data_IF_618409036313
#
_entry.id   IF_618409036313
#
_cell.length_a   1.000
_cell.length_b   1.000
_cell.length_c   1.000
_cell.angle_alpha   90.00
_cell.angle_beta   90.00
_cell.angle_gamma   90.00
#
_symmetry.space_group_name_H-M   'P 1'
#
loop_
_entity.id
_entity.type
_entity.pdbx_description
1 polymer ?
#
# COMPACT_ATOMS: atom_id res chain seq x y z
N UNK A 1 35.46 6.14 -2.26
CA UNK A 1 34.63 5.11 -1.92
C UNK A 1 34.76 4.46 -3.46
N UNK A 2 34.44 3.13 -2.67
CA UNK A 2 34.32 1.96 -3.09
C UNK A 2 32.80 1.93 -4.24
N UNK A 3 32.58 1.50 -5.42
CA UNK A 3 31.18 1.05 -5.73
C UNK A 3 30.66 0.66 -5.05
N UNK A 4 31.14 -0.82 -3.94
CA UNK A 4 30.33 -1.25 -3.14
C UNK A 4 29.47 -0.52 -2.01
N UNK A 5 30.18 0.17 -1.64
CA UNK A 5 29.45 0.94 -0.71
C UNK A 5 28.58 2.46 -1.27
N UNK A 6 28.80 2.91 -2.54
CA UNK A 6 27.44 3.46 -3.83
C UNK A 6 26.65 2.47 -3.67
N UNK A 7 26.76 1.18 -4.19
CA UNK A 7 25.47 -0.07 -4.11
C UNK A 7 24.72 0.16 -2.86
N UNK A 8 25.34 -0.60 -1.74
CA UNK A 8 24.80 -0.41 -0.86
C UNK A 8 24.31 1.04 -0.14
N UNK A 9 24.51 2.48 -0.34
CA UNK A 9 23.66 3.20 0.34
C UNK A 9 22.68 3.20 -0.61
N UNK A 10 22.52 3.18 -2.30
CA UNK A 10 21.46 3.37 -3.00
C UNK A 10 20.42 2.31 -2.71
N UNK A 11 20.97 0.87 -2.21
CA UNK A 11 19.65 -0.02 -1.58
C UNK A 11 19.51 0.17 -0.48
N UNK A 12 20.32 1.12 0.14
CA UNK A 12 19.16 1.69 1.87
C UNK A 12 18.00 2.91 1.20
N UNK A 13 18.51 3.63 0.35
CA UNK A 13 17.49 4.65 -0.39
C UNK A 13 16.72 4.28 -0.60
N UNK A 14 16.23 2.95 -1.72
CA UNK A 14 14.82 2.27 -2.31
C UNK A 14 14.81 2.07 -1.24
N UNK A 15 14.94 1.40 0.25
CA UNK A 15 13.90 0.59 0.94
C UNK A 15 13.61 2.17 2.03
N UNK A 16 14.31 2.95 1.85
CA UNK A 16 13.85 3.85 2.94
C UNK A 16 12.30 4.87 1.78
N UNK A 17 12.72 4.60 0.78
CA UNK A 17 11.63 5.28 -0.55
C UNK A 17 10.26 4.17 -0.61
N UNK A 18 11.00 3.08 -0.64
CA UNK A 18 9.50 1.75 -0.42
C UNK A 18 9.20 2.09 0.70
N UNK A 19 9.70 2.11 2.23
CA UNK A 19 8.58 2.25 3.14
C UNK A 19 7.83 3.50 3.12
N UNK A 20 8.73 4.79 2.83
CA UNK A 20 7.81 6.10 2.69
C UNK A 20 6.33 5.93 1.69
N UNK A 21 6.62 5.23 0.57
CA UNK A 21 5.93 4.91 -0.33
C UNK A 21 4.55 4.09 -0.13
N UNK A 22 4.94 3.46 0.88
CA UNK A 22 4.03 1.90 1.49
C UNK A 22 2.95 2.53 2.35
N UNK A 23 3.51 3.65 3.91
CA UNK A 23 2.97 4.31 4.37
C UNK A 23 1.91 4.87 3.44
N UNK A 24 2.16 6.07 2.44
CA UNK A 24 1.28 6.38 1.70
C UNK A 24 0.20 5.93 1.32
N UNK A 25 0.42 4.60 0.37
CA UNK A 25 -0.80 4.36 0.48
C UNK A 25 -1.22 3.39 1.52
N UNK A 26 -0.62 2.88 2.29
CA UNK A 26 -1.76 2.70 3.91
C UNK A 26 -2.36 3.72 4.34
N UNK A 27 -1.94 5.10 4.22
CA UNK A 27 -2.81 6.22 4.43
C UNK A 27 -4.33 6.13 4.00
N UNK A 28 -4.09 5.89 2.69
CA UNK A 28 -4.72 5.90 1.35
C UNK A 28 -6.14 4.45 1.79
N UNK A 29 -5.61 4.06 2.29
CA UNK A 29 -6.41 2.80 2.57
C UNK A 29 -7.21 2.83 3.43
N UNK A 30 -7.11 3.92 4.60
CA UNK A 30 -7.91 4.56 5.88
C UNK A 30 -8.93 5.12 5.04
N UNK A 31 -8.67 6.38 4.36
CA UNK A 31 -9.24 6.86 3.44
C UNK A 31 -10.59 6.40 2.80
N UNK A 32 -10.35 5.72 2.34
CA UNK A 32 -11.01 4.29 1.03
C UNK A 32 -11.98 3.49 1.99
N UNK A 33 -11.49 2.77 3.66
CA UNK A 33 -11.95 2.72 4.75
C UNK A 33 -13.17 3.65 4.78
N UNK A 34 -12.87 4.35 5.11
CA UNK A 34 -14.17 5.67 5.52
C UNK A 34 -15.19 6.38 4.35
N UNK A 35 -14.46 5.83 3.51
CA UNK A 35 -15.47 6.07 1.99
C UNK A 35 -16.23 5.15 1.69
N UNK A 36 -16.39 4.20 2.66
CA UNK A 36 -16.81 2.72 2.01
C UNK A 36 -17.87 2.64 3.17
N UNK A 37 -17.71 3.18 4.39
CA UNK A 37 -18.56 3.50 5.56
C UNK A 37 -19.58 4.39 5.73
N UNK A 38 -18.80 5.34 4.80
CA UNK A 38 -20.15 6.27 4.77
C UNK A 38 -20.75 6.66 3.41
N UNK A 39 -20.67 5.44 2.54
CA UNK A 39 -22.09 4.99 1.55
C UNK A 39 -22.44 4.08 1.98
N UNK A 40 -21.86 3.02 3.04
CA UNK A 40 -22.76 2.31 3.44
C UNK A 40 -24.22 3.11 4.78
N UNK A 41 -23.36 3.87 5.31
CA UNK A 41 -24.05 4.84 6.35
C UNK A 41 -25.65 5.35 5.43
N UNK A 42 -25.15 6.03 4.45
CA UNK A 42 -25.94 7.32 3.57
C UNK A 42 -27.09 5.42 2.71
N UNK A 43 -26.76 4.40 2.53
CA UNK A 43 -27.50 3.57 2.01
C UNK A 43 -28.64 3.11 2.77
N UNK A 44 -28.13 3.03 3.98
CA UNK A 44 -28.72 2.36 5.09
C UNK A 44 -29.18 1.07 5.19
N UNK A 45 -29.98 0.54 5.21
CA UNK A 45 -30.93 -0.45 5.02
C UNK A 45 -31.32 -0.84 3.62
N UNK A 46 -31.48 0.16 2.97
CA UNK A 46 -32.14 -0.26 1.62
C UNK A 46 -31.46 -0.29 0.82
N UNK A 47 -30.48 -1.22 0.66
CA UNK A 47 -29.16 -1.23 -0.39
C UNK A 47 -29.52 -1.96 -1.24
N UNK A 48 -29.79 -1.29 -3.02
CA UNK A 48 -30.06 -1.91 -4.35
C UNK A 48 -28.87 -2.81 -4.51
N UNK A 49 -29.15 -3.70 -5.80
CA UNK A 49 -27.97 -4.64 -6.25
C UNK A 49 -27.06 -3.45 -7.01
N UNK A 50 -26.88 -2.26 -7.42
CA UNK A 50 -26.04 -1.41 -7.69
C UNK A 50 -25.24 -0.79 -6.50
N UNK A 51 -26.00 0.01 -5.39
CA UNK A 51 -24.93 0.23 -4.26
C UNK A 51 -24.02 -1.07 -3.61
N UNK A 52 -24.89 -2.21 -3.26
CA UNK A 52 -23.97 -3.29 -3.46
C UNK A 52 -22.64 -3.37 -4.49
N UNK A 53 -22.99 -3.37 -5.32
CA UNK A 53 -22.40 -3.67 -6.13
C UNK A 53 -20.61 -2.19 -6.19
N UNK A 54 -21.23 -1.16 -5.90
CA UNK A 54 -20.51 0.38 -5.77
C UNK A 54 -19.69 -0.15 -4.24
N UNK A 55 -19.78 -0.74 -3.33
CA UNK A 55 -19.64 -1.31 -2.00
C UNK A 55 -18.72 -2.58 -2.33
N UNK A 56 -18.73 -3.08 -3.34
CA UNK A 56 -17.96 -4.51 -3.74
C UNK A 56 -16.71 -3.85 -4.36
N UNK A 57 -16.76 -3.10 -5.64
CA UNK A 57 -15.53 -2.38 -6.19
C UNK A 57 -15.10 -1.52 -4.97
N UNK A 58 -15.16 -0.89 -4.18
CA UNK A 58 -14.14 0.01 -3.26
C UNK A 58 -13.65 -0.82 -2.69
N UNK A 59 -14.44 -2.05 -2.26
CA UNK A 59 -13.59 -3.29 -0.93
C UNK A 59 -12.55 -4.05 -2.04
N UNK A 60 -12.54 -4.11 -3.37
CA UNK A 60 -11.70 -4.68 -4.17
C UNK A 60 -10.46 -3.56 -4.06
N UNK A 61 -11.01 -2.59 -4.67
CA UNK A 61 -9.95 -1.37 -4.98
C UNK A 61 -8.87 -1.40 -3.15
N UNK A 62 -9.30 -1.20 -2.27
CA UNK A 62 -8.97 -1.21 -0.69
C UNK A 62 -7.77 -2.76 -0.37
N UNK A 63 -8.25 -3.62 -1.60
CA UNK A 63 -7.57 -4.99 -1.26
C UNK A 63 -5.99 -4.77 -2.14
N UNK A 64 -6.45 -4.32 -3.25
CA UNK A 64 -5.51 -3.78 -4.28
C UNK A 64 -4.38 -2.91 -3.82
N UNK A 65 -4.90 -2.07 -3.07
CA UNK A 65 -3.81 -1.01 -2.23
C UNK A 65 -3.26 -1.75 -0.93
N UNK A 66 -3.81 -2.51 -0.55
CA UNK A 66 -2.90 -3.48 0.50
C UNK A 66 -2.13 -4.06 -0.19
N UNK A 67 -2.30 -4.90 -1.04
CA UNK A 67 -1.33 -5.64 -1.70
C UNK A 67 -0.42 -5.08 -1.99
N UNK A 68 -0.06 -3.49 -2.86
CA UNK A 68 0.91 -3.00 -3.29
C UNK A 68 1.58 -2.16 -1.78
N UNK A 69 0.77 -2.04 -0.81
CA UNK A 69 1.84 -1.46 0.44
C UNK A 69 2.66 -2.90 0.43
N UNK A 70 1.82 -4.04 0.72
CA UNK A 70 2.90 -5.25 1.10
C UNK A 70 4.18 -5.92 0.33
N UNK A 71 3.52 -5.15 -1.20
CA UNK A 71 4.67 -5.79 -1.94
C UNK A 71 5.74 -4.18 -1.96
N UNK A 72 5.41 -3.43 -1.90
CA UNK A 72 6.89 -2.21 -1.36
C UNK A 72 7.39 -2.51 0.21
N UNK A 73 6.63 -3.14 0.93
CA UNK A 73 7.35 -3.29 2.44
C UNK A 73 8.40 -4.50 1.94
N UNK A 74 8.15 -5.85 0.82
CA UNK A 74 8.93 -6.52 0.37
C UNK A 74 10.29 -6.26 -0.22
N UNK A 75 9.99 -5.32 -0.86
CA UNK A 75 10.90 -4.89 -2.19
C UNK A 75 11.87 -3.48 -0.88
N UNK A 76 11.26 -3.46 0.10
CA UNK A 76 12.38 -2.09 0.77
C UNK A 76 13.22 -3.65 1.56
N UNK A 77 12.76 -4.22 2.94
CA UNK A 77 13.45 -6.08 2.82
C UNK A 77 14.26 -6.34 2.42
N UNK A 78 13.83 -7.02 0.71
CA UNK A 78 14.95 -7.74 -0.51
C UNK A 78 16.19 -6.53 -0.64
N UNK A 79 15.74 -5.08 -0.46
CA UNK A 79 17.17 -4.42 -0.98
C UNK A 79 17.68 -4.29 0.62
N UNK A 80 17.29 -3.98 1.82
CA UNK A 80 17.77 -3.93 2.72
C UNK A 80 18.71 -5.37 3.05
N UNK A 81 18.17 -6.54 2.82
CA UNK A 81 18.51 -7.69 2.60
C UNK A 81 20.05 -8.57 1.93
N UNK A 82 19.52 -7.38 0.98
CA UNK A 82 21.26 -7.44 -0.14
C UNK A 82 22.24 -6.56 0.10
N UNK A 83 21.89 -5.27 0.54
CA UNK A 83 22.50 -4.38 1.29
C UNK A 83 23.82 -4.83 2.14
N UNK A 84 23.27 -5.36 3.13
CA UNK A 84 23.71 -6.47 4.03
C UNK A 84 24.12 -7.53 3.72
N UNK A 85 24.46 -7.98 2.60
CA UNK A 85 24.97 -8.92 2.42
C UNK A 85 26.79 -8.46 1.11
N UNK A 86 26.32 -7.40 0.86
CA UNK A 86 27.81 -7.04 -0.08
C UNK A 86 28.35 -6.19 1.26
#
# INVERSE_FOLDING_TARGET
MSQIQQVKQQLHDVAYQSRQAAGGIQAFDVKFSQAVARVQELIGGSATAADKQIIAVLQEASRAVKAAAGSLHSAARTATDYANRV
#
